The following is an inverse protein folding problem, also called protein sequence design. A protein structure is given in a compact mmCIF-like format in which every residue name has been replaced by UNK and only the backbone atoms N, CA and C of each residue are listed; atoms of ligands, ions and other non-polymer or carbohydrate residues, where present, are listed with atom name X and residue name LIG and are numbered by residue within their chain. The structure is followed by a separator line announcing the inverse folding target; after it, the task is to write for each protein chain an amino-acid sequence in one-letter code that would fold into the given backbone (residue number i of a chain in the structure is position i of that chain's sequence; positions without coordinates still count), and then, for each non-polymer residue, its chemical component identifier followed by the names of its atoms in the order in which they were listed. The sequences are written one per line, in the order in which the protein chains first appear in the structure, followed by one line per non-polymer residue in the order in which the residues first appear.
data_IF_046565127914
#
_entry.id   IF_046565127914
#
_cell.length_a   1.000
_cell.length_b   1.000
_cell.length_c   1.000
_cell.angle_alpha   90.00
_cell.angle_beta   90.00
_cell.angle_gamma   90.00
#
_symmetry.space_group_name_H-M   'P 1'
#
loop_
_entity.id
_entity.type
_entity.pdbx_description
1 polymer ?
#
# COMPACT_ATOMS: atom_id res chain seq x y z
N UNK A 1 -10.01 7.30 18.24
CA UNK A 1 -10.21 8.23 17.21
C UNK A 1 -9.25 7.30 15.82
N UNK A 2 -9.73 6.91 15.16
CA UNK A 2 -8.56 7.02 13.65
C UNK A 2 -8.58 7.83 13.33
N UNK A 3 -7.29 8.21 12.90
CA UNK A 3 -6.76 9.48 11.84
C UNK A 3 -6.75 8.68 11.03
N UNK A 4 -6.97 9.62 9.59
CA UNK A 4 -6.07 9.39 8.42
C UNK A 4 -5.18 10.13 7.79
N UNK A 5 -4.14 9.91 7.86
CA UNK A 5 -2.93 10.58 7.32
C UNK A 5 -2.29 10.13 5.83
N UNK A 6 -1.80 11.29 5.37
CA UNK A 6 -0.88 10.74 4.03
C UNK A 6 0.42 10.46 4.32
N UNK A 7 0.48 9.35 4.47
CA UNK A 7 2.14 8.68 4.46
C UNK A 7 3.30 8.66 3.74
N UNK A 8 3.75 9.04 3.42
CA UNK A 8 5.52 8.48 2.12
C UNK A 8 5.18 7.35 2.06
N UNK A 9 4.96 6.52 0.81
CA UNK A 9 5.20 5.21 0.94
C UNK A 9 6.74 4.46 1.47
N UNK A 10 7.74 5.50 1.18
CA UNK A 10 9.08 5.12 1.72
C UNK A 10 9.46 4.86 3.30
N UNK A 11 8.67 5.82 3.92
CA UNK A 11 8.40 5.47 5.16
C UNK A 11 7.61 3.91 6.13
N UNK A 12 6.75 3.31 5.00
CA UNK A 12 6.02 1.77 5.24
C UNK A 12 6.93 1.51 5.23
N UNK A 13 7.39 0.23 6.67
CA UNK A 13 8.45 -0.90 5.82
C UNK A 13 7.30 -1.94 5.72
N UNK A 14 7.15 -2.63 4.74
CA UNK A 14 6.65 -3.69 4.42
C UNK A 14 7.32 -4.83 4.88
N UNK A 15 7.02 -6.00 6.35
CA UNK A 15 7.15 -6.79 6.09
C UNK A 15 7.22 -7.88 5.24
N UNK A 16 8.19 -9.28 5.66
CA UNK A 16 8.11 -10.20 4.32
C UNK A 16 7.02 -10.53 4.22
N UNK A 17 6.68 -10.07 3.15
CA UNK A 17 5.32 -10.99 2.48
C UNK A 17 5.39 -11.92 1.15
N UNK A 18 5.49 -12.99 1.26
CA UNK A 18 5.59 -13.94 -0.01
C UNK A 18 3.99 -13.92 -0.75
N UNK A 19 4.20 -13.35 -2.02
CA UNK A 19 4.18 -13.14 -2.93
C UNK A 19 3.95 -14.55 -3.92
N UNK A 20 3.65 -15.32 -3.59
CA UNK A 20 3.52 -16.25 -4.70
C UNK A 20 2.03 -17.32 -5.08
N UNK A 21 1.66 -16.33 -5.53
CA UNK A 21 0.51 -17.24 -6.80
C UNK A 21 0.16 -16.67 -8.00
N UNK A 22 0.67 -17.17 -9.22
CA UNK A 22 0.57 -16.74 -10.64
C UNK A 22 -0.67 -15.97 -10.84
N UNK A 23 -1.74 -16.11 -9.95
CA UNK A 23 -3.12 -15.42 -10.18
C UNK A 23 -3.12 -14.17 -9.34
N UNK A 24 -2.38 -13.97 -8.49
CA UNK A 24 -2.28 -12.69 -7.75
C UNK A 24 -1.72 -11.34 -9.11
N UNK A 25 -1.53 -11.78 -10.20
CA UNK A 25 -0.52 -10.36 -10.86
C UNK A 25 -1.65 -9.51 -11.55
N UNK A 26 -2.74 -10.63 -12.02
CA UNK A 26 -3.80 -9.95 -13.22
C UNK A 26 -4.74 -9.08 -11.73
N UNK A 27 -5.16 -9.36 -11.15
CA UNK A 27 -5.78 -8.49 -9.94
C UNK A 27 -4.76 -7.32 -9.55
N UNK A 28 -3.34 -7.59 -9.36
CA UNK A 28 -3.09 -6.71 -8.55
C UNK A 28 -2.44 -5.28 -10.23
N UNK A 29 -2.46 -5.84 -11.29
CA UNK A 29 -2.06 -5.10 -12.26
C UNK A 29 -4.12 -4.19 -12.42
N UNK A 30 -4.82 -4.87 -12.53
CA UNK A 30 -6.17 -4.14 -12.15
C UNK A 30 -6.38 -3.12 -11.19
N UNK A 31 -5.88 -3.76 -10.04
CA UNK A 31 -5.94 -2.80 -8.70
C UNK A 31 -4.63 -1.24 -8.83
N UNK A 32 -3.68 -1.73 -9.47
CA UNK A 32 -2.72 -0.76 -9.97
C UNK A 32 -3.41 0.38 -11.06
N UNK A 33 -3.78 -0.25 -11.54
CA UNK A 33 -4.30 0.73 -12.95
C UNK A 33 -5.25 1.55 -12.64
N UNK A 34 -6.40 1.11 -11.57
CA UNK A 34 -7.94 1.68 -10.57
C UNK A 34 -6.77 2.63 -9.87
N UNK A 35 -5.52 2.22 -9.32
CA UNK A 35 -4.76 3.46 -8.15
C UNK A 35 -4.31 4.73 -8.74
N UNK A 36 -3.96 3.83 -10.10
CA UNK A 36 -3.45 5.08 -10.90
C UNK A 36 -4.07 6.28 -11.56
N UNK A 37 -5.80 6.01 -11.55
CA UNK A 37 -6.50 6.84 -11.91
C UNK A 37 -7.57 7.69 -10.98
N UNK A 38 -7.59 6.69 -9.78
CA UNK A 38 -8.36 7.35 -8.60
C UNK A 38 -8.36 7.27 -7.39
N UNK A 39 -6.55 7.24 -7.12
CA UNK A 39 -6.14 7.14 -6.07
C UNK A 39 -6.15 6.14 -5.28
N UNK A 40 -5.73 5.81 -3.71
CA UNK A 40 -6.11 4.95 -2.99
C UNK A 40 -7.28 5.18 -2.34
N UNK A 41 -8.17 4.59 -2.63
CA UNK A 41 -9.35 5.24 -2.16
C UNK A 41 -10.03 4.07 -0.43
N UNK A 42 -9.00 3.16 -0.14
CA UNK A 42 -9.34 2.86 0.86
C UNK A 42 -7.94 2.70 2.13
N UNK A 43 -7.67 3.24 2.81
CA UNK A 43 -6.57 3.75 3.19
C UNK A 43 -5.73 1.98 3.94
N UNK A 44 -4.39 2.41 4.15
CA UNK A 44 -3.50 1.61 4.97
C UNK A 44 -3.52 1.42 6.39
N UNK A 45 -3.68 0.08 6.96
CA UNK A 45 -3.50 0.36 8.44
C UNK A 45 -1.84 -0.12 8.78
N UNK A 46 -1.49 0.69 9.23
CA UNK A 46 -0.32 0.51 9.80
C UNK A 46 0.11 1.22 11.11
N UNK A 47 1.42 0.94 11.90
CA UNK A 47 1.41 0.96 13.45
C UNK A 47 2.47 1.88 12.85
N UNK A 48 2.89 2.64 14.05
CA UNK A 48 4.01 3.64 14.45
C UNK A 48 5.16 2.36 14.56
N UNK A 49 6.51 2.41 13.83
CA UNK A 49 7.75 1.92 14.31
C UNK A 49 9.09 3.00 14.23
N UNK A 50 9.06 3.49 15.64
CA UNK A 50 10.11 4.42 15.63
C UNK A 50 10.15 5.73 14.31
N UNK A 51 11.19 5.87 13.47
CA UNK A 51 10.76 7.02 12.92
C UNK A 51 10.07 6.43 11.18
N UNK A 52 9.24 5.65 11.23
CA UNK A 52 8.56 4.77 9.99
C UNK A 52 7.04 4.20 10.59
N UNK A 53 6.75 3.60 9.60
CA UNK A 53 5.47 2.87 9.86
C UNK A 53 5.61 1.87 9.12
N UNK A 54 4.87 0.39 10.57
CA UNK A 54 4.93 -0.55 9.78
C UNK A 54 3.97 -1.10 9.36
N UNK A 55 3.81 -1.55 8.17
CA UNK A 55 2.14 -2.46 7.29
C UNK A 55 1.65 -3.21 8.21
N UNK A 56 0.48 -3.66 8.93
CA UNK A 56 -0.12 -4.29 9.36
C UNK A 56 -1.08 -4.84 8.12
N UNK A 57 -2.21 -3.70 7.68
CA UNK A 57 -3.32 -4.55 6.49
C UNK A 57 -2.76 -3.86 5.37
N UNK A 58 -2.72 -3.94 4.03
CA UNK A 58 -2.96 -3.37 3.01
C UNK A 58 -1.47 -3.58 1.80
N UNK A 59 -1.11 -4.82 1.91
CA UNK A 59 -0.07 -5.43 1.25
C UNK A 59 -0.21 -4.89 -0.10
N UNK A 60 -1.29 -5.70 -0.62
CA UNK A 60 -1.89 -5.49 -1.81
C UNK A 60 -2.06 -3.92 -2.46
N UNK A 61 -2.46 -3.02 -1.40
CA UNK A 61 -2.92 -1.43 -1.96
C UNK A 61 -1.33 -1.28 -2.05
N UNK A 62 -0.10 -1.07 -0.89
CA UNK A 62 0.83 -0.42 -1.15
C UNK A 62 1.92 -1.08 -2.13
N UNK A 63 1.73 -2.36 -2.57
CA UNK A 63 2.73 -2.86 -3.63
C UNK A 63 2.10 -2.67 -4.97
N UNK A 64 0.50 -2.10 -5.33
CA UNK A 64 -0.11 -1.56 -6.51
C UNK A 64 0.02 -0.11 -6.21
N UNK A 65 0.34 0.85 -4.89
CA UNK A 65 0.62 2.27 -5.30
C UNK A 65 1.89 2.24 -5.43
N UNK A 66 2.54 1.74 -5.12
CA UNK A 66 4.20 1.18 -5.34
C UNK A 66 4.31 1.48 -6.73
N UNK A 67 3.86 0.38 -7.20
CA UNK A 67 3.87 0.19 -8.60
C UNK A 67 2.77 1.23 -9.49
N UNK A 68 2.30 1.62 -8.66
CA UNK A 68 1.29 3.00 -9.89
C UNK A 68 2.18 4.33 -9.68
N UNK A 69 3.86 4.29 -8.85
CA UNK A 69 4.28 5.34 -8.82
C UNK A 69 3.91 6.39 -8.09
N UNK A 70 2.78 6.55 -6.76
CA UNK A 70 2.63 6.67 -6.00
C UNK A 70 3.47 7.74 -4.57
N UNK A 71 4.19 8.98 -4.25
CA UNK A 71 4.45 9.18 -3.48
C UNK A 71 4.11 8.72 -2.26
N UNK A 72 2.90 9.10 -1.81
CA UNK A 72 2.15 8.79 -0.78
C UNK A 72 0.95 7.93 -0.63
N UNK A 73 0.14 7.57 0.35
CA UNK A 73 -0.56 6.64 0.61
C UNK A 73 -1.61 7.33 2.03
N UNK A 74 -2.76 7.05 2.02
CA UNK A 74 -3.88 7.46 2.68
C UNK A 74 -3.70 6.08 3.88
#
# INVERSE_FOLDING_TARGET
MQEILSIAINKIEVGPHRQRSEGEDEELQELTASIRRVGVLVPVIVVPKDDRFLLVAGHRRIAAATAAALAEVP
#
